data_IF_967516773313
#
_entry.id   IF_967516773313
#
_cell.length_a   1.000
_cell.length_b   1.000
_cell.length_c   1.000
_cell.angle_alpha   90.00
_cell.angle_beta   90.00
_cell.angle_gamma   90.00
#
_symmetry.space_group_name_H-M   'P 1'
#
loop_
_entity.id
_entity.type
_entity.pdbx_description
1 polymer ?
#
# COMPACT_ATOMS: atom_id res chain seq x y z
N UNK A 1 -11.16 8.22 -17.17
CA UNK A 1 -12.51 8.49 -16.37
C UNK A 1 -12.53 7.36 -16.30
N UNK A 2 -13.19 5.98 -17.05
CA UNK A 2 -13.63 4.89 -16.91
C UNK A 2 -12.54 3.91 -15.96
N UNK A 3 -11.30 3.95 -16.73
CA UNK A 3 -10.36 3.43 -15.88
C UNK A 3 -11.11 3.22 -14.77
N UNK A 4 -10.75 4.89 -14.35
CA UNK A 4 -10.31 5.07 -13.03
C UNK A 4 -11.80 4.98 -11.78
N UNK A 5 -13.08 4.98 -12.57
CA UNK A 5 -14.76 4.32 -11.75
C UNK A 5 -14.16 3.14 -11.51
N UNK A 6 -13.98 2.36 -12.89
CA UNK A 6 -13.91 0.79 -13.08
C UNK A 6 -12.77 0.40 -12.27
N UNK A 7 -11.71 0.71 -11.68
CA UNK A 7 -11.25 0.47 -10.69
C UNK A 7 -10.84 0.81 -9.30
N UNK A 8 -11.33 1.79 -9.21
CA UNK A 8 -11.28 2.78 -7.77
C UNK A 8 -12.66 2.21 -7.08
N UNK A 9 -13.52 2.17 -7.86
CA UNK A 9 -15.15 2.07 -7.18
C UNK A 9 -14.66 0.36 -6.59
N UNK A 10 -14.10 -0.81 -7.14
CA UNK A 10 -13.95 -2.23 -7.35
C UNK A 10 -12.87 -1.99 -5.95
N UNK A 11 -11.97 -1.09 -6.16
CA UNK A 11 -10.99 -0.81 -4.67
C UNK A 11 -11.66 -0.65 -3.64
N UNK A 12 -12.19 0.36 -3.44
CA UNK A 12 -12.98 0.58 -2.33
C UNK A 12 -13.29 -0.71 -1.74
N UNK A 13 -14.38 -0.87 -2.36
CA UNK A 13 -15.33 -2.13 -2.13
C UNK A 13 -14.49 -3.27 -1.87
N UNK A 14 -13.62 -3.63 -2.33
CA UNK A 14 -12.13 -4.90 -1.59
C UNK A 14 -11.89 -4.51 -0.12
N UNK A 15 -11.48 -3.42 -0.44
CA UNK A 15 -10.77 -2.90 1.28
C UNK A 15 -11.93 -3.25 2.23
N UNK A 16 -13.49 -2.62 2.30
CA UNK A 16 -14.24 -3.25 2.65
C UNK A 16 -14.50 -4.55 3.03
N UNK A 17 -14.72 -4.94 1.81
CA UNK A 17 -14.77 -6.87 2.30
C UNK A 17 -13.44 -7.55 3.12
N UNK A 18 -12.42 -6.83 2.68
CA UNK A 18 -11.54 -7.39 3.49
C UNK A 18 -11.43 -7.11 4.76
N UNK A 19 -11.82 -5.89 4.76
CA UNK A 19 -11.11 -5.12 6.58
C UNK A 19 -12.45 -5.99 7.60
N UNK A 20 -13.74 -6.20 7.00
CA UNK A 20 -15.31 -7.09 7.75
C UNK A 20 -14.60 -8.84 8.27
N UNK A 21 -14.10 -9.59 7.03
CA UNK A 21 -13.92 -10.05 8.02
C UNK A 21 -12.54 -10.35 8.66
N UNK A 22 -11.67 -9.23 8.46
CA UNK A 22 -10.65 -8.80 9.11
C UNK A 22 -10.90 -8.55 10.77
N UNK A 23 -12.08 -7.77 10.86
CA UNK A 23 -12.76 -7.46 12.57
C UNK A 23 -13.35 -8.50 12.92
N UNK A 24 -13.39 -9.86 12.04
CA UNK A 24 -13.69 -10.86 12.34
C UNK A 24 -12.86 -11.78 13.35
N UNK A 25 -11.89 -12.19 12.02
CA UNK A 25 -10.62 -12.82 12.61
C UNK A 25 -10.13 -11.91 13.82
N UNK A 26 -9.72 -10.94 14.05
CA UNK A 26 -9.26 -10.23 15.18
C UNK A 26 -10.25 -10.70 15.97
N UNK A 27 -11.53 -10.85 15.86
CA UNK A 27 -12.34 -11.03 17.94
C UNK A 27 -11.77 -12.35 17.86
N UNK A 28 -11.41 -13.58 17.24
CA UNK A 28 -11.14 -14.80 17.46
C UNK A 28 -9.89 -15.00 17.96
N UNK A 29 -8.71 -14.34 16.84
CA UNK A 29 -7.40 -15.00 16.79
C UNK A 29 -6.48 -13.58 17.58
N UNK A 30 -7.45 -12.60 17.14
CA UNK A 30 -6.61 -10.68 18.26
C UNK A 30 -6.03 -11.28 19.52
N UNK A 31 -5.26 -10.36 20.22
CA UNK A 31 -4.35 -10.76 20.85
C UNK A 31 -4.22 -9.44 21.46
N UNK A 32 -5.94 -9.47 22.65
CA UNK A 32 -6.06 -8.29 22.84
C UNK A 32 -4.93 -7.36 23.57
N UNK A 33 -3.90 -8.10 24.48
CA UNK A 33 -2.93 -7.72 25.38
C UNK A 33 -1.77 -6.88 24.43
N UNK A 34 -1.41 -7.38 22.95
CA UNK A 34 -0.98 -6.79 22.38
C UNK A 34 -1.37 -5.37 21.56
N UNK A 35 -2.60 -5.34 21.59
CA UNK A 35 -3.69 -3.84 20.89
C UNK A 35 -3.28 -3.32 22.16
N UNK A 36 -3.65 -3.81 23.37
CA UNK A 36 -3.50 -2.35 24.78
C UNK A 36 -2.24 -2.39 24.94
N UNK A 37 -1.72 -2.97 24.80
CA UNK A 37 -0.06 -2.59 24.46
C UNK A 37 0.73 -1.32 23.82
N UNK A 38 0.16 -1.77 22.95
CA UNK A 38 0.53 -0.61 21.20
C UNK A 38 -0.74 0.64 21.67
N UNK A 39 -1.75 0.70 22.22
CA UNK A 39 -3.05 1.70 22.43
C UNK A 39 -2.24 2.27 23.88
N UNK A 40 -1.21 2.12 24.89
CA UNK A 40 -0.37 3.12 25.58
C UNK A 40 0.85 3.44 25.53
N UNK A 41 0.77 3.48 24.26
CA UNK A 41 2.07 4.25 23.29
C UNK A 41 1.92 5.47 23.15
N UNK A 42 2.24 6.44 23.08
CA UNK A 42 1.98 8.19 22.58
C UNK A 42 1.54 7.80 21.13
N UNK A 43 0.07 9.00 20.58
CA UNK A 43 -0.16 8.38 19.40
C UNK A 43 0.70 8.48 17.95
N UNK A 44 1.68 9.12 18.26
CA UNK A 44 3.01 9.08 17.05
C UNK A 44 3.33 7.92 16.96
N UNK A 45 4.11 7.63 18.05
CA UNK A 45 5.07 6.01 17.62
C UNK A 45 4.10 5.41 17.23
N UNK A 46 2.58 4.97 17.77
CA UNK A 46 2.04 4.36 17.61
C UNK A 46 1.82 4.61 15.73
N UNK A 47 1.82 5.53 15.53
CA UNK A 47 1.27 5.40 13.53
C UNK A 47 2.74 5.41 13.01
N UNK A 48 3.88 5.79 13.65
CA UNK A 48 5.12 5.67 13.17
C UNK A 48 5.43 4.19 12.71
N UNK A 49 5.43 3.54 13.42
CA UNK A 49 5.09 1.63 13.76
C UNK A 49 4.42 0.96 12.67
N UNK A 50 3.20 1.85 13.08
CA UNK A 50 2.13 1.00 11.95
C UNK A 50 2.51 1.51 10.45
N UNK A 51 3.04 2.69 9.79
CA UNK A 51 3.72 2.98 9.04
C UNK A 51 5.08 2.08 8.65
N UNK A 52 5.72 1.71 9.52
CA UNK A 52 7.09 0.92 9.37
C UNK A 52 6.44 -0.66 9.24
N UNK A 53 5.54 -1.38 9.65
CA UNK A 53 4.82 -2.55 9.87
C UNK A 53 4.67 -2.44 8.36
N UNK A 54 3.56 -1.57 7.83
CA UNK A 54 3.29 -1.83 6.73
C UNK A 54 4.36 -1.29 5.56
N UNK A 55 4.87 -0.68 5.47
CA UNK A 55 6.00 -0.36 4.48
C UNK A 55 6.49 -1.61 4.54
N UNK A 56 7.39 -2.41 5.39
CA UNK A 56 7.69 -3.60 5.36
C UNK A 56 7.19 -5.08 4.74
N UNK A 57 5.84 -4.72 4.64
CA UNK A 57 5.11 -5.83 4.43
C UNK A 57 4.46 -5.40 3.03
N UNK A 58 4.34 -4.17 2.11
CA UNK A 58 4.31 -3.70 0.70
C UNK A 58 5.20 -3.68 0.44
N UNK A 59 6.85 -3.94 0.90
CA UNK A 59 7.96 -4.28 0.35
C UNK A 59 8.14 -5.29 -0.31
N UNK A 60 7.82 -6.16 1.05
CA UNK A 60 8.02 -8.17 0.87
C UNK A 60 6.76 -8.30 -0.11
N UNK A 61 5.89 -8.22 -0.26
CA UNK A 61 4.50 -8.41 -1.55
C UNK A 61 4.93 -7.93 -2.48
N UNK A 62 5.17 -6.36 -2.95
CA UNK A 62 5.15 -5.61 -3.85
C UNK A 62 6.72 -6.67 -4.93
N UNK A 63 7.96 -6.83 -4.27
CA UNK A 63 8.78 -7.53 -4.39
C UNK A 63 8.46 -8.84 -4.94
N UNK A 64 7.35 -9.60 -4.47
CA UNK A 64 6.73 -10.69 -5.30
C UNK A 64 6.17 -10.52 -6.11
N UNK A 65 5.55 -9.65 -6.25
CA UNK A 65 4.89 -9.40 -7.40
C UNK A 65 5.75 -8.94 -9.22
N UNK A 66 7.08 -8.20 -8.51
CA UNK A 66 8.23 -8.42 -9.59
C UNK A 66 8.84 -9.44 -9.32
N UNK A 67 8.94 -10.38 -8.73
CA UNK A 67 9.85 -11.89 -9.07
C UNK A 67 9.20 -12.99 -9.12
N UNK A 68 7.94 -13.23 -8.89
CA UNK A 68 7.29 -14.41 -9.04
C UNK A 68 6.19 -13.87 -10.60
N UNK A 69 7.13 -14.68 -11.50
CA UNK A 69 6.28 -14.35 -13.34
C UNK A 69 4.95 -14.80 -12.55
N UNK A 70 4.07 -15.88 -11.62
CA UNK A 70 2.21 -15.57 -11.94
C UNK A 70 2.04 -14.28 -11.32
N UNK A 71 2.75 -13.95 -10.37
CA UNK A 71 2.19 -12.93 -9.81
C UNK A 71 2.14 -11.64 -10.58
N UNK A 72 3.70 -10.81 -11.10
CA UNK A 72 3.78 -10.40 -12.33
C UNK A 72 2.72 -10.59 -13.00
N UNK A 73 1.65 -11.42 -13.95
CA UNK A 73 0.80 -10.97 -14.61
C UNK A 73 -0.21 -10.22 -14.16
N UNK A 74 -0.40 -9.74 -13.04
CA UNK A 74 -1.52 -9.10 -12.15
C UNK A 74 -1.20 -7.67 -12.42
N UNK A 75 0.17 -7.78 -11.71
CA UNK A 75 1.17 -6.13 -11.80
C UNK A 75 1.41 -5.46 -12.77
N UNK A 76 1.81 -6.16 -13.98
CA UNK A 76 2.07 -6.03 -15.05
C UNK A 76 0.92 -4.89 -15.50
N UNK A 77 -0.37 -4.68 -15.04
CA UNK A 77 -1.66 -4.16 -15.48
C UNK A 77 -0.83 -2.88 -14.55
N UNK A 78 -0.60 -2.69 -13.53
CA UNK A 78 -0.31 -1.48 -13.04
C UNK A 78 1.13 -0.71 -13.65
N UNK A 79 2.05 -1.69 -14.61
CA UNK A 79 2.77 -1.31 -14.53
C UNK A 79 2.58 -0.93 -16.26
N UNK A 80 1.89 -1.15 -16.74
CA UNK A 80 1.21 -0.65 -18.43
C UNK A 80 1.25 0.44 -18.40
N UNK A 81 0.97 1.84 -17.60
CA UNK A 81 0.57 2.78 -18.37
C UNK A 81 1.99 4.04 -18.65
N UNK A 82 1.37 4.28 -20.03
CA UNK A 82 2.69 4.84 -21.10
C UNK A 82 3.22 6.04 -19.94
N UNK A 83 2.49 6.64 -19.26
CA UNK A 83 2.54 7.97 -18.82
C UNK A 83 1.94 8.18 -17.18
N UNK A 84 2.44 8.40 -16.45
CA UNK A 84 2.35 8.27 -15.12
C UNK A 84 1.35 9.41 -14.94
N UNK A 85 0.42 9.69 -13.78
CA UNK A 85 -0.53 10.72 -13.45
C UNK A 85 -0.72 10.47 -12.20
N UNK A 86 -1.03 10.84 -11.48
CA UNK A 86 -2.38 10.59 -10.48
C UNK A 86 -3.48 9.57 -10.61
N UNK A 87 -4.21 9.69 -11.51
CA UNK A 87 -4.91 8.62 -11.60
C UNK A 87 -4.45 7.21 -12.12
N UNK A 88 -3.21 7.38 -12.53
CA UNK A 88 -2.33 5.76 -13.09
C UNK A 88 -1.93 5.10 -11.63
N UNK A 89 -1.93 5.14 -10.49
CA UNK A 89 -2.51 4.99 -8.99
C UNK A 89 -3.14 3.96 -8.74
N UNK A 90 -4.37 4.10 -9.71
CA UNK A 90 -5.54 2.90 -9.61
C UNK A 90 -5.67 2.02 -10.60
N UNK A 91 -4.29 2.15 -11.30
CA UNK A 91 -4.40 1.33 -12.27
C UNK A 91 -3.92 -0.47 -11.86
N UNK A 92 -4.98 -1.09 -11.39
CA UNK A 92 -4.48 -2.39 -10.79
C UNK A 92 -5.24 -3.37 -11.38
N UNK A 93 -4.68 -4.54 -10.89
CA UNK A 93 -5.55 -6.08 -11.15
C UNK A 93 -6.09 -6.27 -9.87
N UNK A 94 -7.74 -6.70 -10.04
CA UNK A 94 -8.77 -6.45 -8.80
C UNK A 94 -7.69 -7.51 -7.37
N UNK A 95 -7.34 -8.91 -8.10
CA UNK A 95 -6.22 -10.39 -7.34
C UNK A 95 -4.85 -9.41 -6.83
N UNK A 96 -4.36 -8.40 -7.61
CA UNK A 96 -3.12 -7.92 -6.71
C UNK A 96 -3.29 -7.07 -5.64
N UNK A 97 -4.81 -6.38 -6.02
CA UNK A 97 -5.33 -5.58 -5.01
C UNK A 97 -5.84 -5.96 -3.95
N UNK A 98 -6.80 -7.34 -4.16
CA UNK A 98 -6.91 -8.09 -2.57
C UNK A 98 -5.82 -8.65 -1.79
N UNK A 99 -4.64 -9.06 -2.79
CA UNK A 99 -3.43 -9.57 -2.12
C UNK A 99 -2.52 -9.19 -1.46
N UNK A 100 -2.31 -7.88 -1.91
CA UNK A 100 -1.42 -6.47 -1.61
C UNK A 100 -2.02 -5.85 -0.20
N UNK A 101 -3.58 -5.90 -0.47
CA UNK A 101 -4.49 -5.01 1.02
C UNK A 101 -4.50 -6.12 2.04
N UNK A 102 -4.77 -7.22 1.67
CA UNK A 102 -4.66 -8.45 3.06
C UNK A 102 -3.36 -8.57 3.43
N UNK A 103 -2.50 -8.35 3.00
CA UNK A 103 -1.16 -8.38 3.54
C UNK A 103 -0.77 -7.87 4.19
N UNK A 104 -1.37 -6.71 4.21
CA UNK A 104 -1.01 -5.48 4.78
C UNK A 104 -1.77 -5.35 6.21
N UNK A 105 -2.97 -5.14 5.62
CA UNK A 105 -3.85 -4.34 6.58
C UNK A 105 -4.80 -5.40 7.74
N UNK A 106 -4.50 -7.12 7.63
CA UNK A 106 -4.57 -7.82 8.17
C UNK A 106 -3.61 -8.40 9.50
N UNK A 107 -2.28 -8.07 9.54
CA UNK A 107 -1.59 -8.38 10.13
C UNK A 107 -1.47 -6.64 10.61
N UNK A 108 -1.83 -5.45 10.31
CA UNK A 108 -2.24 -4.17 11.05
C UNK A 108 -3.34 -4.26 11.96
N UNK A 109 -4.40 -4.88 11.92
CA UNK A 109 -5.61 -4.83 12.62
C UNK A 109 -5.37 -5.86 13.64
N UNK A 110 -4.31 -6.74 13.89
CA UNK A 110 -4.05 -7.63 14.62
C UNK A 110 -3.19 -6.96 16.00
N UNK A 111 -2.64 -5.58 15.52
CA UNK A 111 -1.70 -5.26 16.30
C UNK A 111 -1.90 -3.96 16.68
N UNK A 112 -1.99 -3.30 16.00
CA UNK A 112 -2.56 -1.19 16.16
C UNK A 112 -4.25 -1.11 16.50
N UNK A 113 -4.29 -0.41 17.52
CA UNK A 113 -6.03 -0.15 17.59
C UNK A 113 -6.46 0.67 16.01
N UNK A 114 -7.68 0.69 16.26
CA UNK A 114 -8.43 1.20 14.95
C UNK A 114 -8.10 2.51 14.36
N UNK A 115 -8.09 3.44 15.45
CA UNK A 115 -7.78 4.90 14.95
C UNK A 115 -7.08 4.88 14.13
N UNK A 116 -5.44 4.29 14.88
CA UNK A 116 -4.04 4.26 13.94
C UNK A 116 -4.20 3.26 12.73
N UNK A 117 -5.09 2.12 12.30
CA UNK A 117 -5.40 2.00 11.21
C UNK A 117 -5.68 2.85 10.19
N UNK A 118 -7.11 3.54 10.70
CA UNK A 118 -7.68 4.39 9.56
C UNK A 118 -6.45 5.35 9.59
N UNK A 119 -6.00 5.99 10.55
CA UNK A 119 -5.04 7.41 9.94
C UNK A 119 -4.19 7.12 8.90
N UNK A 120 -3.52 5.18 9.08
CA UNK A 120 -2.54 4.63 7.91
C UNK A 120 -3.58 4.77 6.63
N UNK A 121 -4.90 4.19 6.68
CA UNK A 121 -5.51 4.16 5.26
C UNK A 121 -5.47 5.32 4.68
N UNK A 122 -5.96 6.43 5.28
CA UNK A 122 -5.48 7.93 4.81
C UNK A 122 -4.12 8.48 4.47
N UNK A 123 -3.09 8.18 5.06
CA UNK A 123 -1.85 8.53 4.34
C UNK A 123 -1.29 7.69 3.62
N UNK A 124 -1.53 6.57 3.53
CA UNK A 124 -1.17 5.67 1.93
C UNK A 124 -1.50 5.79 1.02
N UNK A 125 -3.11 6.01 1.31
CA UNK A 125 -3.95 6.27 -0.18
C UNK A 125 -3.73 8.32 -0.57
N UNK A 126 -3.05 9.26 0.27
CA UNK A 126 -2.21 9.90 -0.11
C UNK A 126 -1.20 10.66 -0.36
N UNK A 127 -0.57 9.46 0.33
CA UNK A 127 1.55 9.00 -0.38
C UNK A 127 0.68 8.28 -1.50
N UNK A 128 0.44 7.19 -1.92
CA UNK A 128 0.61 6.45 -3.29
C UNK A 128 -0.45 7.15 -4.47
N UNK A 129 -1.17 8.03 -4.15
CA UNK A 129 -2.01 9.37 -5.19
C UNK A 129 -0.73 10.27 -5.37
N UNK A 130 0.12 10.82 -4.56
CA UNK A 130 0.71 11.82 -4.76
C UNK A 130 2.53 10.73 -5.47
N UNK A 131 2.92 9.76 -5.16
CA UNK A 131 3.87 8.98 -5.97
C UNK A 131 3.61 8.96 -7.35
N UNK A 132 2.22 8.55 -7.65
CA UNK A 132 2.17 8.56 -8.87
C UNK A 132 1.89 10.16 -9.99
N UNK A 133 1.81 11.18 -8.85
CA UNK A 133 1.78 12.47 -9.86
C UNK A 133 2.94 12.52 -10.68
N UNK A 134 2.65 13.60 -11.48
CA UNK A 134 3.56 14.14 -12.74
C UNK A 134 3.95 15.37 -11.73
N UNK A 135 3.70 16.00 -10.30
CA UNK A 135 4.36 17.11 -9.57
C UNK A 135 4.73 16.83 -8.63
N UNK A 136 5.96 16.60 -8.13
CA UNK A 136 6.76 16.98 -6.97
C UNK A 136 7.96 17.90 -7.01
N UNK A 137 8.14 18.02 -5.70
CA UNK A 137 9.19 18.37 -5.45
C UNK A 137 10.60 17.54 -5.27
N UNK A 138 11.20 17.87 -5.55
CA UNK A 138 12.57 16.56 -5.14
C UNK A 138 13.41 17.08 -3.84
N UNK A 139 13.00 16.03 -2.86
CA UNK A 139 13.26 16.41 -1.41
C UNK A 139 14.39 15.58 -1.22
N UNK A 140 15.20 15.72 -1.63
CA UNK A 140 16.47 14.61 -1.41
C UNK A 140 16.74 13.72 0.05
N UNK A 141 16.73 14.93 0.60
CA UNK A 141 16.73 14.22 2.60
C UNK A 141 15.93 13.55 2.68
N UNK A 142 14.41 13.25 2.04
CA UNK A 142 12.94 12.40 2.33
C UNK A 142 13.37 11.05 1.79
N UNK A 143 14.10 11.01 0.47
CA UNK A 143 13.94 9.93 -0.05
C UNK A 143 14.64 9.02 0.35
N UNK A 144 15.12 8.69 1.56
CA UNK A 144 15.57 7.85 2.52
C UNK A 144 14.96 7.27 3.30
N UNK A 145 13.64 7.62 3.67
CA UNK A 145 12.77 7.68 4.38
C UNK A 145 11.45 7.35 3.69
N UNK A 146 11.43 8.12 2.25
CA UNK A 146 10.08 7.80 1.73
C UNK A 146 10.28 8.24 0.09
N UNK A 147 9.45 6.81 -0.41
CA UNK A 147 9.34 6.85 -1.82
C UNK A 147 8.36 8.00 -2.15
N UNK A 148 9.60 9.10 -3.15
CA UNK A 148 8.88 10.19 -3.46
C UNK A 148 8.71 9.78 -4.73
N UNK A 149 7.85 10.73 -5.99
CA UNK A 149 7.39 10.59 -7.26
C UNK A 149 8.09 10.20 -8.32
N UNK A 150 9.56 11.04 -7.66
CA UNK A 150 10.81 10.49 -9.16
C UNK A 150 11.42 9.31 -8.55
N UNK A 151 11.39 8.32 -7.51
CA UNK A 151 11.65 7.07 -7.34
C UNK A 151 10.67 6.26 -8.36
N UNK A 152 9.50 6.48 -7.58
CA UNK A 152 8.47 5.60 -8.41
C UNK A 152 8.26 5.49 -9.53
N UNK A 153 8.13 6.80 -10.52
CA UNK A 153 8.09 6.71 -11.93
C UNK A 153 9.30 6.48 -12.29
N UNK A 154 10.82 5.88 -11.65
CA UNK A 154 12.09 5.57 -12.15
C UNK A 154 11.61 3.67 -12.42
N UNK A 155 10.93 3.34 -11.03
CA UNK A 155 10.36 2.14 -10.99
C UNK A 155 9.89 1.52 -12.27
N UNK A 156 8.61 2.66 -12.45
CA UNK A 156 7.58 2.49 -13.51
C UNK A 156 8.23 2.25 -14.54
N UNK A 157 9.86 2.63 -14.94
CA UNK A 157 10.62 2.37 -16.52
C UNK A 157 10.23 1.26 -16.95
N UNK A 158 10.97 1.13 -17.94
CA UNK A 158 11.36 0.19 -19.02
C UNK A 158 12.80 -0.41 -19.20
N UNK A 159 13.63 0.88 -18.37
CA UNK A 159 14.69 0.64 -18.30
C UNK A 159 15.40 -0.40 -17.52
N UNK A 160 16.35 -0.81 -17.63
CA UNK A 160 17.11 -2.77 -17.78
C UNK A 160 17.21 -2.25 -16.04
N UNK A 161 17.80 -0.74 -16.01
CA UNK A 161 18.50 -0.18 -14.40
C UNK A 161 17.86 -0.38 -13.09
N UNK A 162 16.27 -0.15 -13.72
CA UNK A 162 14.80 0.22 -13.26
C UNK A 162 14.67 -0.86 -12.26
N UNK A 163 14.96 -2.48 -13.72
CA UNK A 163 13.72 -3.47 -13.42
C UNK A 163 14.36 -4.40 -11.83
N UNK A 164 13.35 -4.74 -11.19
CA UNK A 164 13.55 -4.83 -9.77
C UNK A 164 13.94 -4.29 -8.94
N UNK A 165 13.91 -3.11 -9.11
CA UNK A 165 14.30 -1.86 -7.95
C UNK A 165 13.27 -0.86 -6.93
N UNK A 166 12.55 -1.92 -6.18
CA UNK A 166 11.55 -1.57 -5.52
C UNK A 166 12.02 -0.73 -4.35
#
# INVERSE_FOLDING_TARGET
IVYFLSTHLPIQLTSFLILLPATQLTAIVGIPAVVDAMGRLPWLVQFFLAVLVADLAEYVIHRAFHMVPFMWRFHAIHHSSKALDWIAGSRAHLVEDVVLRGFILIPMMLVFPHAINVAYLLFVTLHATWTHCNFGPTIKWLEPFLILPRLHHWHHTSEAEAIDKN
#
